data_IF_432573359182
#
_entry.id   IF_432573359182
#
_cell.length_a   1.000
_cell.length_b   1.000
_cell.length_c   1.000
_cell.angle_alpha   90.00
_cell.angle_beta   90.00
_cell.angle_gamma   90.00
#
_symmetry.space_group_name_H-M   'P 1'
#
loop_
_entity.id
_entity.type
_entity.pdbx_description
1 polymer ?
#
# COMPACT_ATOMS: atom_id res chain seq x y z
N UNK A 1 31.59 30.22 -28.62
CA UNK A 1 31.76 31.78 -29.05
C UNK A 1 31.11 32.03 -30.93
N UNK A 2 30.05 33.25 -30.73
CA UNK A 2 29.33 33.24 -31.70
C UNK A 2 30.09 34.20 -32.90
N UNK A 3 30.64 33.73 -34.09
CA UNK A 3 31.12 34.09 -35.32
C UNK A 3 30.49 35.50 -36.02
N UNK A 4 31.01 36.86 -35.59
CA UNK A 4 31.25 38.06 -35.71
C UNK A 4 30.70 38.32 -37.19
N UNK A 5 30.35 37.31 -37.86
CA UNK A 5 30.22 37.84 -39.47
C UNK A 5 28.97 38.19 -39.58
N UNK A 6 28.48 39.30 -39.79
CA UNK A 6 26.89 39.75 -40.65
C UNK A 6 26.42 39.32 -41.93
N UNK A 7 25.99 38.12 -41.75
CA UNK A 7 24.94 37.47 -42.56
C UNK A 7 24.10 37.48 -41.91
N UNK A 8 22.18 38.45 -42.66
CA UNK A 8 21.45 38.07 -42.11
C UNK A 8 20.39 36.91 -41.56
N UNK A 9 20.67 35.69 -41.98
CA UNK A 9 20.40 35.10 -41.81
C UNK A 9 20.78 33.72 -41.32
N UNK A 10 21.91 33.51 -40.42
CA UNK A 10 22.93 32.85 -39.84
C UNK A 10 21.62 32.51 -37.97
N UNK A 11 21.05 31.81 -37.99
CA UNK A 11 20.77 30.73 -37.38
C UNK A 11 21.46 30.06 -36.37
N UNK A 12 21.72 30.04 -34.85
CA UNK A 12 22.71 29.41 -34.01
C UNK A 12 21.69 28.82 -32.83
N UNK A 13 22.20 26.97 -33.38
CA UNK A 13 21.09 26.46 -31.95
C UNK A 13 21.83 25.94 -30.81
N UNK A 14 20.65 26.42 -29.94
CA UNK A 14 21.90 26.16 -28.75
C UNK A 14 20.91 25.05 -27.70
N UNK A 15 21.34 23.81 -27.22
CA UNK A 15 20.98 22.85 -27.03
C UNK A 15 21.16 22.70 -25.65
N UNK A 16 19.75 22.70 -24.27
CA UNK A 16 19.55 23.18 -23.35
C UNK A 16 18.93 21.57 -23.01
N UNK A 17 20.47 21.10 -21.99
CA UNK A 17 19.70 19.17 -21.19
C UNK A 17 19.44 20.14 -19.97
N UNK A 18 17.95 19.29 -19.71
CA UNK A 18 17.46 19.30 -17.99
C UNK A 18 17.78 18.00 -17.32
N UNK A 19 18.65 17.58 -16.65
CA UNK A 19 18.14 16.60 -16.19
C UNK A 19 17.07 16.15 -14.64
N UNK A 20 15.52 15.66 -14.56
CA UNK A 20 15.38 15.56 -13.46
C UNK A 20 15.92 14.78 -12.26
N UNK A 21 15.81 15.16 -11.03
CA UNK A 21 16.43 14.22 -10.04
C UNK A 21 15.18 13.03 -10.09
N UNK A 22 15.69 11.80 -9.34
CA UNK A 22 14.64 10.58 -9.35
C UNK A 22 13.99 11.14 -8.68
N UNK A 23 14.12 11.70 -7.62
CA UNK A 23 12.64 11.57 -6.14
C UNK A 23 12.06 12.92 -6.79
N UNK A 24 11.89 13.41 -7.98
CA UNK A 24 11.46 14.63 -8.47
C UNK A 24 9.64 14.44 -8.24
N UNK A 25 8.79 15.25 -7.73
CA UNK A 25 7.50 15.45 -7.31
C UNK A 25 6.66 16.15 -8.32
N UNK A 26 5.93 15.51 -8.52
CA UNK A 26 4.81 15.94 -9.68
C UNK A 26 4.49 17.76 -9.87
N UNK A 27 4.65 18.20 -8.74
CA UNK A 27 4.02 19.94 -8.33
C UNK A 27 5.31 20.35 -8.59
N UNK A 28 6.89 20.21 -9.29
CA UNK A 28 7.61 20.51 -8.65
C UNK A 28 8.18 21.61 -10.62
N UNK A 29 8.28 22.51 -10.30
CA UNK A 29 8.39 23.62 -11.42
C UNK A 29 10.22 24.31 -11.83
N UNK A 30 10.41 23.87 -12.73
CA UNK A 30 11.94 24.60 -12.84
C UNK A 30 11.79 25.67 -14.00
N UNK A 31 12.53 26.86 -13.56
CA UNK A 31 12.88 27.79 -14.72
C UNK A 31 14.05 28.43 -14.85
N UNK A 32 14.00 28.47 -15.93
CA UNK A 32 15.43 28.35 -16.59
C UNK A 32 15.20 29.49 -17.17
N UNK A 33 16.24 30.49 -16.82
CA UNK A 33 15.93 31.97 -18.01
C UNK A 33 17.15 32.12 -18.74
N UNK A 34 17.05 32.09 -19.86
CA UNK A 34 18.39 31.97 -20.99
C UNK A 34 18.93 33.26 -21.61
N UNK A 35 19.75 34.05 -21.38
CA UNK A 35 20.05 35.45 -22.07
C UNK A 35 21.10 35.66 -22.56
N UNK A 36 21.18 35.68 -24.33
CA UNK A 36 22.34 36.20 -25.12
C UNK A 36 22.64 37.44 -24.93
N UNK A 37 23.78 37.42 -24.79
CA UNK A 37 24.76 38.88 -24.55
C UNK A 37 26.10 39.18 -25.41
N UNK A 38 26.31 39.85 -25.74
CA UNK A 38 27.69 40.01 -26.81
C UNK A 38 28.89 39.66 -25.74
N UNK A 39 30.10 39.39 -26.00
CA UNK A 39 30.96 38.73 -25.24
C UNK A 39 32.50 39.79 -25.43
N UNK A 40 31.94 41.13 -26.01
CA UNK A 40 32.77 42.52 -25.74
C UNK A 40 31.87 43.81 -24.39
N UNK A 41 30.78 42.61 -23.07
CA UNK A 41 30.26 43.61 -22.77
C UNK A 41 28.97 44.35 -23.25
N UNK A 42 27.84 44.59 -22.69
CA UNK A 42 26.64 44.76 -22.84
C UNK A 42 25.09 44.31 -22.74
N UNK A 43 24.54 44.88 -22.62
CA UNK A 43 22.73 44.69 -22.58
C UNK A 43 22.38 43.54 -23.37
N UNK A 44 21.94 42.23 -22.37
CA UNK A 44 21.13 41.31 -23.41
C UNK A 44 20.54 41.94 -24.77
N UNK A 45 20.63 40.71 -25.65
CA UNK A 45 20.30 40.98 -26.23
C UNK A 45 18.62 40.59 -26.73
N UNK A 46 18.32 39.13 -26.12
CA UNK A 46 17.28 38.70 -25.92
C UNK A 46 17.19 37.75 -25.30
N UNK A 47 16.16 37.27 -24.04
CA UNK A 47 15.81 36.38 -22.64
C UNK A 47 14.62 35.78 -23.29
N UNK A 48 15.12 34.39 -22.73
CA UNK A 48 14.10 33.24 -23.56
C UNK A 48 13.99 32.71 -22.17
N UNK A 49 12.94 32.63 -21.32
CA UNK A 49 12.53 32.27 -20.23
C UNK A 49 12.18 30.08 -20.45
N UNK A 50 12.24 29.32 -20.02
CA UNK A 50 11.66 28.09 -20.33
C UNK A 50 11.71 27.32 -19.05
N UNK A 51 9.99 26.76 -19.07
CA UNK A 51 9.26 26.20 -17.76
C UNK A 51 9.25 24.76 -17.96
N UNK A 52 9.87 24.03 -16.95
CA UNK A 52 10.22 22.76 -17.08
C UNK A 52 9.12 22.35 -15.70
N UNK A 53 8.28 21.21 -16.21
CA UNK A 53 7.27 20.75 -15.22
C UNK A 53 7.44 18.95 -14.78
N UNK A 54 7.59 18.44 -13.74
CA UNK A 54 7.45 17.01 -13.62
C UNK A 54 6.42 16.70 -13.86
N UNK A 55 6.07 15.45 -14.95
CA UNK A 55 4.95 14.85 -15.10
C UNK A 55 4.50 14.09 -13.69
N UNK A 56 3.51 13.66 -13.57
CA UNK A 56 2.86 13.07 -12.71
C UNK A 56 3.41 11.34 -13.12
N UNK A 57 3.42 10.61 -12.14
CA UNK A 57 3.79 9.32 -12.15
C UNK A 57 3.02 8.87 -10.68
N UNK A 58 1.66 7.70 -11.38
CA UNK A 58 1.40 6.78 -10.73
C UNK A 58 2.27 5.35 -10.15
N UNK A 59 1.56 4.63 -9.16
CA UNK A 59 1.85 3.24 -9.23
C UNK A 59 2.32 3.19 -7.23
N UNK A 60 1.86 1.61 -6.93
CA UNK A 60 1.57 1.38 -6.01
C UNK A 60 1.98 0.19 -5.70
N UNK A 61 2.31 -0.78 -4.21
CA UNK A 61 2.33 -1.61 -3.99
C UNK A 61 1.85 -2.19 -2.84
N UNK A 62 0.94 -3.16 -2.86
CA UNK A 62 0.11 -3.45 -1.09
C UNK A 62 0.98 -4.95 -0.94
N UNK A 63 1.34 -5.05 0.61
CA UNK A 63 1.65 -6.30 0.66
C UNK A 63 1.33 -6.04 2.44
N UNK A 64 0.95 -8.04 2.70
CA UNK A 64 0.92 -8.36 4.31
C UNK A 64 1.68 -9.58 4.44
N UNK A 65 2.03 -9.38 5.84
CA UNK A 65 2.68 -10.82 6.52
C UNK A 65 1.99 -11.09 7.06
N UNK A 66 0.59 -11.40 7.42
CA UNK A 66 -0.23 -11.75 8.35
C UNK A 66 -1.62 -12.07 7.52
N UNK A 67 -1.69 -13.21 6.65
CA UNK A 67 -2.77 -13.16 5.80
C UNK A 67 -3.71 -14.41 6.47
N UNK A 68 -3.24 -15.13 7.50
CA UNK A 68 -4.48 -15.69 8.39
C UNK A 68 -4.21 -15.44 9.67
N UNK A 69 -5.16 -15.95 10.21
CA UNK A 69 -5.62 -15.56 11.82
C UNK A 69 -6.57 -16.08 12.55
N UNK A 70 -7.00 -16.40 13.71
CA UNK A 70 -7.77 -17.08 14.14
C UNK A 70 -8.29 -16.64 15.62
N UNK A 71 -9.82 -16.99 15.76
CA UNK A 71 -10.33 -16.26 16.63
C UNK A 71 -12.10 -16.79 17.15
N UNK A 72 -12.37 -16.86 18.57
CA UNK A 72 -13.58 -17.21 19.12
C UNK A 72 -14.53 -16.45 18.01
N UNK A 73 -16.33 -16.98 17.60
CA UNK A 73 -16.94 -16.89 17.31
C UNK A 73 -17.44 -15.13 18.62
N UNK A 74 -17.76 -14.17 17.64
CA UNK A 74 -17.67 -12.88 18.13
C UNK A 74 -16.56 -11.80 18.35
N UNK A 75 -15.27 -12.73 18.47
CA UNK A 75 -14.31 -11.70 18.56
C UNK A 75 -14.06 -11.02 16.75
N UNK A 76 -13.47 -10.28 17.13
CA UNK A 76 -12.40 -9.41 15.94
C UNK A 76 -10.79 -9.56 15.65
N UNK A 77 -10.70 -10.09 14.46
CA UNK A 77 -9.30 -10.53 13.81
C UNK A 77 -8.95 -9.26 13.26
N UNK A 78 -7.51 -9.27 13.09
CA UNK A 78 -7.13 -7.86 12.83
C UNK A 78 -6.16 -8.12 11.66
N UNK A 79 -5.63 -8.07 10.62
CA UNK A 79 -4.92 -8.18 9.53
C UNK A 79 -4.05 -6.83 9.19
N UNK A 80 -2.91 -7.07 9.29
CA UNK A 80 -1.97 -5.69 9.03
C UNK A 80 -1.56 -5.89 7.47
N UNK A 81 -1.77 -4.79 6.66
CA UNK A 81 -1.10 -4.70 4.99
C UNK A 81 -0.10 -3.23 4.83
N UNK A 82 0.25 -3.13 4.57
CA UNK A 82 1.04 -2.21 4.03
C UNK A 82 0.71 -1.44 2.60
N UNK A 83 0.25 -0.22 2.23
CA UNK A 83 -0.28 0.06 1.17
C UNK A 83 1.42 1.62 1.13
N UNK A 84 1.49 1.14 -0.13
CA UNK A 84 3.12 2.02 -0.50
C UNK A 84 2.95 2.70 -2.12
N UNK A 85 2.35 3.97 -1.71
CA UNK A 85 2.43 5.04 -2.72
C UNK A 85 4.22 4.97 -3.80
N UNK A 86 4.52 4.12 -4.65
CA UNK A 86 5.38 4.25 -5.38
C UNK A 86 5.86 5.39 -6.51
N UNK A 87 4.50 5.83 -6.49
CA UNK A 87 4.27 7.33 -7.76
C UNK A 87 4.89 8.62 -6.66
N UNK A 88 5.15 9.62 -7.90
CA UNK A 88 5.55 11.11 -7.89
C UNK A 88 4.62 12.04 -6.91
N UNK A 89 3.40 12.04 -6.50
CA UNK A 89 2.55 12.24 -6.44
C UNK A 89 1.48 11.76 -4.80
N UNK A 90 1.06 12.54 -4.15
CA UNK A 90 -0.38 11.91 -3.43
C UNK A 90 -1.66 11.12 -4.11
N UNK A 91 -1.77 9.93 -4.02
CA UNK A 91 -2.79 9.18 -4.56
C UNK A 91 -3.75 8.95 -3.69
N UNK A 92 -5.06 9.02 -3.79
CA UNK A 92 -6.09 8.31 -3.22
C UNK A 92 -6.31 6.74 -3.62
N UNK A 93 -6.16 6.14 -2.08
CA UNK A 93 -6.49 4.27 -2.96
C UNK A 93 -7.97 3.90 -1.61
N UNK A 94 -8.88 3.42 -2.72
CA UNK A 94 -10.12 3.03 -2.21
C UNK A 94 -10.08 1.59 -1.89
N UNK A 95 -10.30 1.08 -0.81
CA UNK A 95 -10.31 -0.57 -0.45
C UNK A 95 -11.56 -1.07 -0.33
N UNK A 96 -12.02 -1.88 -0.77
CA UNK A 96 -12.89 -3.09 -0.85
C UNK A 96 -13.02 -4.37 -0.67
N UNK A 97 -13.90 -5.11 -0.60
CA UNK A 97 -13.95 -6.64 -0.19
C UNK A 97 -15.04 -6.88 -1.84
N UNK A 98 -14.23 -7.70 -2.38
CA UNK A 98 -14.87 -8.69 -3.83
C UNK A 98 -15.46 -9.42 -3.42
N UNK A 99 -14.70 -10.39 -2.30
CA UNK A 99 -15.28 -11.62 -2.66
C UNK A 99 -14.92 -11.97 -1.00
N UNK A 100 -16.00 -12.60 -0.83
CA UNK A 100 -16.08 -13.15 1.04
C UNK A 100 -16.79 -15.13 0.59
N UNK A 101 -16.45 -15.90 1.59
CA UNK A 101 -16.67 -17.53 1.31
C UNK A 101 -17.64 -17.47 2.11
N UNK A 102 -18.01 -17.31 3.47
CA UNK A 102 -18.33 -17.50 4.33
C UNK A 102 -20.36 -17.32 4.12
N UNK A 103 -21.26 -17.93 4.69
CA UNK A 103 -22.49 -17.74 4.45
C UNK A 103 -23.43 -18.29 5.54
N UNK A 104 -24.14 -17.15 6.39
CA UNK A 104 -23.93 -15.76 5.79
C UNK A 104 -22.60 -14.99 5.76
N UNK A 105 -22.66 -13.42 5.39
CA UNK A 105 -20.92 -13.00 5.14
C UNK A 105 -20.52 -12.58 6.62
N UNK A 106 -19.43 -12.59 7.01
CA UNK A 106 -19.22 -11.94 7.95
C UNK A 106 -19.07 -10.86 8.52
N UNK A 107 -18.89 -10.22 9.27
CA UNK A 107 -18.97 -8.42 9.45
C UNK A 107 -17.07 -8.06 9.16
N UNK A 108 -17.02 -7.25 8.38
CA UNK A 108 -16.10 -6.52 8.33
C UNK A 108 -15.73 -4.78 8.37
N UNK A 109 -14.63 -4.63 8.65
CA UNK A 109 -14.29 -2.89 8.63
C UNK A 109 -12.48 -2.47 8.07
N UNK A 110 -11.90 -1.60 7.48
CA UNK A 110 -10.91 -1.04 7.31
C UNK A 110 -10.59 -0.28 8.51
N UNK A 111 -9.82 -0.12 9.38
CA UNK A 111 -8.95 0.77 9.93
C UNK A 111 -7.70 1.01 9.67
N UNK A 112 -7.03 2.48 10.59
CA UNK A 112 -5.67 2.93 10.67
C UNK A 112 -5.37 2.59 11.90
N UNK A 113 -3.83 3.37 11.88
CA UNK A 113 -3.08 2.56 13.55
C UNK A 113 -4.00 2.76 14.40
N UNK A 114 -4.60 4.11 14.42
CA UNK A 114 -5.31 5.00 15.61
C UNK A 114 -6.91 4.69 15.55
N UNK A 115 -7.22 3.47 15.03
CA UNK A 115 -8.46 2.81 14.61
C UNK A 115 -9.67 3.65 14.08
N UNK A 116 -9.39 4.86 13.89
CA UNK A 116 -10.62 5.53 12.73
C UNK A 116 -10.87 4.47 11.48
N UNK A 117 -12.35 4.02 11.26
CA UNK A 117 -12.70 3.48 9.98
C UNK A 117 -12.68 4.08 8.92
N UNK A 118 -12.26 3.18 7.60
CA UNK A 118 -12.46 4.15 6.09
C UNK A 118 -12.63 3.14 5.42
N UNK A 119 -12.94 3.75 4.05
CA UNK A 119 -12.79 3.20 2.81
C UNK A 119 -12.14 3.34 1.86
N UNK A 120 -11.61 4.55 2.08
CA UNK A 120 -10.40 5.92 1.06
C UNK A 120 -9.39 6.20 2.02
N UNK A 121 -8.37 5.88 1.84
CA UNK A 121 -6.89 6.71 2.24
C UNK A 121 -6.14 7.63 1.66
N UNK A 122 -5.86 8.43 1.86
CA UNK A 122 -4.17 9.21 0.89
C UNK A 122 -3.24 8.56 1.43
N UNK A 123 -2.42 8.84 0.68
CA UNK A 123 -0.84 8.58 0.87
C UNK A 123 0.02 8.82 -0.39
N UNK A 124 0.88 9.90 0.67
CA UNK A 124 1.95 11.04 -0.13
C UNK A 124 2.68 10.14 -1.01
N UNK A 125 3.31 11.11 -2.06
CA UNK A 125 4.32 10.33 -2.89
C UNK A 125 5.34 9.77 -2.18
N UNK A 126 6.06 8.37 -2.52
CA UNK A 126 6.83 7.64 -1.80
C UNK A 126 6.55 6.94 -0.40
N UNK A 127 5.62 7.63 0.11
CA UNK A 127 5.18 7.10 1.40
C UNK A 127 4.17 5.60 1.95
N UNK A 128 4.70 4.94 2.86
CA UNK A 128 3.89 4.00 3.27
C UNK A 128 2.87 3.95 4.14
N UNK A 129 1.78 3.41 4.34
CA UNK A 129 0.62 3.87 5.14
C UNK A 129 0.57 2.15 5.80
N UNK A 130 0.84 1.85 6.93
CA UNK A 130 0.07 0.86 7.66
C UNK A 130 -1.39 0.63 7.63
N UNK A 131 -1.86 -0.46 7.86
CA UNK A 131 -3.44 -0.40 7.97
C UNK A 131 -4.39 -1.76 7.81
N UNK A 132 -5.34 -2.02 8.64
CA UNK A 132 -5.76 -3.17 8.73
C UNK A 132 -7.00 -3.70 8.31
N UNK A 133 -6.89 -4.78 7.96
CA UNK A 133 -8.48 -5.11 8.06
C UNK A 133 -8.76 -5.90 9.07
N UNK A 134 -10.37 -5.90 9.56
CA UNK A 134 -10.68 -6.56 10.69
C UNK A 134 -11.75 -7.20 10.30
N UNK A 135 -11.99 -8.41 10.65
CA UNK A 135 -13.07 -9.38 10.68
C UNK A 135 -13.51 -9.76 11.66
N UNK A 136 -14.76 -9.42 12.10
CA UNK A 136 -15.41 -10.09 13.31
C UNK A 136 -15.99 -11.93 12.71
N UNK A 137 -15.41 -12.69 13.66
CA UNK A 137 -15.18 -14.45 13.28
C UNK A 137 -16.53 -14.71 13.90
N UNK A 138 -17.71 -15.52 13.21
CA UNK A 138 -18.88 -16.06 13.42
C UNK A 138 -19.00 -17.23 13.23
N UNK A 139 -19.79 -18.20 14.10
CA UNK A 139 -20.32 -19.25 14.50
C UNK A 139 -20.83 -20.11 13.11
N UNK A 140 -21.11 -19.25 11.82
CA UNK A 140 -22.06 -19.11 10.67
C UNK A 140 -21.20 -20.71 10.09
N UNK A 141 -19.66 -20.43 10.15
CA UNK A 141 -18.67 -21.11 8.93
C UNK A 141 -17.48 -21.40 9.79
N UNK A 142 -16.38 -22.67 9.83
CA UNK A 142 -15.39 -23.11 10.39
C UNK A 142 -14.46 -21.78 9.96
N UNK A 143 -14.15 -21.17 8.72
CA UNK A 143 -13.34 -19.82 8.07
C UNK A 143 -14.38 -19.03 6.76
N UNK A 144 -13.57 -18.07 6.99
CA UNK A 144 -14.25 -16.90 5.95
C UNK A 144 -12.52 -16.48 5.11
N UNK A 145 -12.75 -16.54 3.94
CA UNK A 145 -11.66 -16.06 3.07
C UNK A 145 -12.76 -14.52 2.52
N UNK A 146 -11.14 -13.63 2.57
CA UNK A 146 -11.92 -12.18 2.12
C UNK A 146 -10.92 -12.09 0.48
N UNK A 147 -10.99 -11.05 -0.27
CA UNK A 147 -10.63 -11.25 -1.03
C UNK A 147 -10.75 -9.64 -1.58
N UNK A 148 -9.96 -8.57 -0.54
CA UNK A 148 -9.79 -7.21 -0.37
C UNK A 148 -9.09 -6.58 -1.88
N UNK A 149 -9.99 -5.75 -2.58
CA UNK A 149 -9.20 -4.81 -3.69
C UNK A 149 -8.73 -3.50 -3.04
N UNK A 150 -7.34 -3.41 -3.66
CA UNK A 150 -6.96 -1.85 -3.35
C UNK A 150 -7.25 -1.45 -4.82
N UNK A 151 -7.58 0.00 -4.79
CA UNK A 151 -7.50 0.12 -6.53
C UNK A 151 -6.94 2.18 -5.81
N UNK A 152 -5.87 2.27 -7.13
CA UNK A 152 -5.41 3.76 -7.14
C UNK A 152 -6.34 4.56 -7.84
N UNK A 153 -7.22 5.63 -7.34
CA UNK A 153 -8.09 6.48 -7.96
C UNK A 153 -7.23 7.45 -9.16
N UNK A 154 -6.29 8.19 -8.38
CA UNK A 154 -5.30 8.46 -8.71
C UNK A 154 -4.76 8.20 -10.42
N UNK A 155 -4.63 7.00 -10.37
CA UNK A 155 -4.74 6.38 -11.93
C UNK A 155 -5.41 6.20 -12.13
N UNK A 156 -5.82 6.40 -13.56
CA UNK A 156 -6.83 6.36 -14.55
C UNK A 156 -6.56 5.06 -15.72
N UNK A 157 -5.21 4.35 -15.27
CA UNK A 157 -5.05 3.53 -16.18
C UNK A 157 -5.49 2.38 -15.97
N UNK A 158 -6.66 1.57 -16.48
CA UNK A 158 -7.28 0.18 -16.29
C UNK A 158 -7.12 -0.59 -16.77
N UNK A 159 -5.47 -0.50 -17.63
CA UNK A 159 -4.51 -1.54 -18.20
C UNK A 159 -3.98 -2.45 -17.49
N UNK A 160 -4.02 -3.64 -17.97
CA UNK A 160 -3.33 -5.11 -17.07
C UNK A 160 -1.75 -5.14 -18.00
N UNK A 161 -0.89 -4.84 -17.72
CA UNK A 161 0.09 -4.60 -18.63
C UNK A 161 1.42 -5.85 -18.53
N UNK A 162 1.14 -6.79 -17.23
CA UNK A 162 1.76 -7.81 -16.61
C UNK A 162 0.80 -9.11 -17.51
N UNK A 163 -0.14 -9.01 -17.34
CA UNK A 163 -1.10 -10.06 -17.69
C UNK A 163 -1.65 -10.92 -16.70
N UNK A 164 -1.42 -10.60 -15.79
CA UNK A 164 -2.10 -11.52 -14.39
C UNK A 164 -3.69 -10.99 -13.85
N UNK A 165 -4.18 -10.36 -15.05
CA UNK A 165 -5.85 -10.29 -14.51
C UNK A 165 -6.29 -8.83 -13.95
N UNK A 166 -5.35 -8.66 -13.46
CA UNK A 166 -5.71 -7.24 -12.47
C UNK A 166 -5.41 -6.27 -13.58
N UNK A 167 -6.13 -5.38 -13.14
CA UNK A 167 -5.55 -3.79 -13.44
C UNK A 167 -4.09 -3.39 -12.83
N UNK A 168 -3.15 -3.02 -13.49
CA UNK A 168 -1.98 -2.14 -13.20
C UNK A 168 -2.63 -1.09 -11.78
N UNK A 169 -3.51 -0.32 -12.24
CA UNK A 169 -4.04 0.76 -10.80
C UNK A 169 -5.04 0.09 -9.83
N UNK A 170 -4.56 -1.67 -9.32
CA UNK A 170 -5.38 -2.43 -8.77
C UNK A 170 -4.42 -3.49 -8.00
N UNK A 171 -4.53 -3.53 -6.86
CA UNK A 171 -3.95 -5.07 -6.26
C UNK A 171 -5.00 -5.74 -5.41
N UNK A 172 -4.80 -7.09 -5.40
CA UNK A 172 -5.76 -7.96 -4.14
C UNK A 172 -4.65 -8.73 -3.39
N UNK A 173 -5.00 -8.40 -2.03
CA UNK A 173 -5.22 -9.25 -0.61
C UNK A 173 -6.10 -10.05 -0.02
N UNK A 174 -5.30 -11.33 0.02
CA UNK A 174 -6.50 -12.36 0.45
C UNK A 174 -5.88 -12.67 1.86
N UNK A 175 -7.07 -13.01 2.63
CA UNK A 175 -7.11 -13.07 4.07
C UNK A 175 -7.96 -14.25 4.34
N UNK A 176 -7.90 -14.79 5.31
CA UNK A 176 -7.99 -16.26 5.84
C UNK A 176 -8.66 -16.10 7.35
N UNK A 177 -9.64 -15.73 7.75
CA UNK A 177 -10.07 -15.72 9.45
C UNK A 177 -10.71 -17.09 9.48
N UNK A 178 -10.32 -17.76 10.93
CA UNK A 178 -10.52 -19.34 10.95
C UNK A 178 -11.46 -19.21 12.65
N UNK A 179 -12.33 -19.84 12.90
CA UNK A 179 -13.51 -19.75 13.87
C UNK A 179 -12.59 -21.33 14.75
N UNK A 180 -11.83 -20.83 16.00
CA UNK A 180 -11.54 -21.28 17.02
C UNK A 180 -12.36 -22.13 17.72
N UNK A 181 -13.15 -23.27 18.05
CA UNK A 181 -14.24 -24.28 18.46
C UNK A 181 -13.53 -24.76 19.63
N UNK A 182 -12.64 -24.70 20.20
CA UNK A 182 -11.94 -25.36 21.36
C UNK A 182 -11.39 -24.22 22.41
N UNK A 183 -11.51 -24.11 23.37
CA UNK A 183 -11.09 -23.57 24.31
C UNK A 183 -10.06 -24.77 25.06
N UNK A 184 -8.56 -24.92 24.62
CA UNK A 184 -7.23 -25.44 24.99
C UNK A 184 -7.76 -25.16 27.20
N UNK A 185 -8.71 -25.19 27.60
CA UNK A 185 -8.37 -24.92 28.95
C UNK A 185 -8.10 -26.45 29.60
N UNK A 186 -7.05 -26.48 29.84
CA UNK A 186 -6.54 -27.69 31.05
C UNK A 186 -6.65 -27.72 32.37
N UNK A 187 -7.63 -27.84 33.33
CA UNK A 187 -8.03 -27.59 34.22
C UNK A 187 -7.60 -28.78 35.04
N UNK A 188 -6.26 -28.95 35.58
CA UNK A 188 -5.41 -29.81 36.38
C UNK A 188 -5.58 -30.19 37.64
N UNK A 189 -6.47 -30.61 38.13
CA UNK A 189 -7.08 -30.63 39.61
C UNK A 189 -5.92 -31.34 40.08
N UNK A 190 -5.94 -31.04 41.43
CA UNK A 190 -4.87 -32.13 42.00
C UNK A 190 -5.84 -32.80 43.31
N UNK A 191 -6.90 -33.72 42.69
CA UNK A 191 -6.86 -34.31 44.01
C UNK A 191 -6.34 -34.31 45.14
N UNK A 192 -6.83 -34.11 46.38
CA UNK A 192 -6.58 -34.09 47.72
C UNK A 192 -6.78 -35.64 48.26
N UNK A 193 -5.56 -36.16 47.79
CA UNK A 193 -5.90 -38.35 47.99
C UNK A 193 -4.94 -39.07 47.29
N UNK A 194 -4.00 -38.59 48.11
CA UNK A 194 -2.46 -39.68 48.45
C UNK A 194 -1.86 -39.69 47.07
N UNK A 195 -1.14 -38.60 47.00
CA UNK A 195 0.46 -38.76 46.11
C UNK A 195 1.97 -38.86 47.42
N UNK A 196 1.66 -40.22 47.79
CA UNK A 196 2.90 -40.75 48.38
C UNK A 196 4.23 -40.29 47.95
N UNK A 197 4.82 -39.09 47.74
CA UNK A 197 5.88 -39.08 47.24
C UNK A 197 6.10 -38.95 45.70
N UNK A 198 5.50 -39.57 45.24
CA UNK A 198 5.62 -40.27 43.45
C UNK A 198 5.36 -39.15 42.84
N UNK A 199 6.15 -38.90 42.04
CA UNK A 199 5.86 -37.59 40.45
C UNK A 199 5.79 -38.67 39.53
N UNK A 200 3.92 -38.59 39.26
CA UNK A 200 3.22 -39.20 38.33
C UNK A 200 3.27 -38.13 36.85
N UNK A 201 3.89 -39.05 35.51
CA UNK A 201 3.96 -38.21 34.56
C UNK A 201 2.38 -38.51 34.03
N UNK A 202 1.53 -37.16 33.93
CA UNK A 202 0.28 -37.37 32.95
C UNK A 202 -0.07 -37.14 31.59
N UNK A 203 0.27 -38.67 31.19
CA UNK A 203 -0.19 -38.06 29.15
C UNK A 203 -1.28 -37.67 29.30
N UNK A 204 -1.50 -36.65 28.58
CA UNK A 204 -3.12 -36.68 28.52
C UNK A 204 -3.07 -36.88 26.73
N UNK A 205 -3.55 -37.73 26.06
CA UNK A 205 -3.71 -37.71 24.31
C UNK A 205 -4.95 -36.72 24.19
N UNK A 206 -4.74 -35.97 22.92
CA UNK A 206 -5.47 -35.02 22.26
C UNK A 206 -6.48 -36.13 21.88
N UNK A 207 -8.25 -35.65 22.56
CA UNK A 207 -9.68 -35.85 22.45
C UNK A 207 -10.14 -36.63 23.51
N UNK A 208 -9.22 -37.07 24.77
CA UNK A 208 -9.82 -37.72 25.84
C UNK A 208 -10.80 -36.58 26.74
N UNK A 209 -12.22 -36.83 26.41
CA UNK A 209 -12.87 -36.66 27.44
C UNK A 209 -13.45 -37.20 28.48
N UNK A 210 -13.39 -36.93 29.38
CA UNK A 210 -14.20 -37.70 31.33
C UNK A 210 -15.32 -36.47 31.33
#
# INVERSE_FOLDING_TARGET
TLDSKHTPDRKETVDVTVTLPVDALATEVVTIDLSVAPNSGGEAYDDVTLSVSVAEVHGFEADSTALTQTGKNGNEVKFPFEVENTGNVEDNFRLSVIQQTASPSWSYYFEDEAGNRFTEVSVNARETNQLFFVATVSDSDEYSTFTVRITNKGDNNNIDEDGDGIPDNQRELRFTAFLTTRDYAMDVRLEEGGLDGRTGELILAPGDEE
#
